data_IF_309740256820
#
_entry.id   IF_309740256820
#
_cell.length_a   1.000
_cell.length_b   1.000
_cell.length_c   1.000
_cell.angle_alpha   90.00
_cell.angle_beta   90.00
_cell.angle_gamma   90.00
#
_symmetry.space_group_name_H-M   'P 1'
#
loop_
_entity.id
_entity.type
_entity.pdbx_description
1 polymer ?
#
# COMPACT_ATOMS: atom_id res chain seq x y z
N UNK A 1 -34.54 12.36 3.83
CA UNK A 1 -33.16 12.73 4.13
C UNK A 1 -31.95 11.44 3.22
N UNK A 2 -32.20 10.65 3.54
CA UNK A 2 -31.36 9.60 3.23
C UNK A 2 -31.01 9.59 1.38
N UNK A 3 -32.07 9.96 0.50
CA UNK A 3 -31.97 9.58 -0.71
C UNK A 3 -30.89 11.22 -1.58
N UNK A 4 -30.88 12.13 -0.40
CA UNK A 4 -30.37 13.35 -1.02
C UNK A 4 -28.86 13.30 -0.52
N UNK A 5 -28.61 12.28 0.33
CA UNK A 5 -27.03 11.76 0.89
C UNK A 5 -26.78 10.88 -0.30
N UNK A 6 -27.49 9.75 -0.53
CA UNK A 6 -27.01 9.19 -1.61
C UNK A 6 -27.24 9.78 -3.30
N UNK A 7 -27.86 10.45 -3.60
CA UNK A 7 -27.88 11.37 -4.40
C UNK A 7 -26.13 12.13 -4.62
N UNK A 8 -25.94 12.70 -3.52
CA UNK A 8 -24.57 13.07 -3.53
C UNK A 8 -23.29 12.65 -3.17
N UNK A 9 -23.31 11.50 -2.89
CA UNK A 9 -22.50 9.96 -2.56
C UNK A 9 -22.85 9.43 -4.16
N UNK A 10 -23.29 9.77 -4.79
CA UNK A 10 -23.69 8.48 -6.54
C UNK A 10 -22.89 9.87 -7.09
N UNK A 11 -22.76 11.12 -7.08
CA UNK A 11 -22.30 12.47 -7.72
C UNK A 11 -20.38 11.76 -7.49
N UNK A 12 -20.41 11.90 -6.31
CA UNK A 12 -18.80 11.76 -5.68
C UNK A 12 -18.34 10.76 -5.89
N UNK A 13 -18.86 9.61 -6.16
CA UNK A 13 -18.33 8.45 -6.21
C UNK A 13 -18.32 7.97 -7.79
N UNK A 14 -18.68 8.53 -8.66
CA UNK A 14 -18.70 8.83 -10.37
C UNK A 14 -17.55 9.20 -10.64
N UNK A 15 -17.54 10.63 -9.73
CA UNK A 15 -15.98 11.80 -10.73
C UNK A 15 -15.18 11.43 -9.86
N UNK A 16 -14.77 10.24 -8.21
CA UNK A 16 -13.55 10.40 -7.20
C UNK A 16 -13.56 8.62 -7.08
N UNK A 17 -14.34 7.69 -7.55
CA UNK A 17 -14.20 6.33 -7.61
C UNK A 17 -13.05 6.01 -7.03
N UNK A 18 -11.97 5.99 -7.58
CA UNK A 18 -10.54 5.86 -7.61
C UNK A 18 -9.89 6.04 -6.53
N UNK A 19 -9.45 7.62 -6.09
CA UNK A 19 -9.08 7.91 -5.17
C UNK A 19 -9.82 7.55 -4.06
N UNK A 20 -11.20 7.31 -3.82
CA UNK A 20 -11.44 6.73 -2.53
C UNK A 20 -11.88 5.53 -2.40
N UNK A 21 -11.16 4.78 -3.96
CA UNK A 21 -11.19 3.29 -3.50
C UNK A 21 -9.28 2.89 -3.35
N UNK A 22 -8.50 4.05 -3.80
CA UNK A 22 -7.03 3.88 -3.20
C UNK A 22 -6.91 4.61 -1.83
N UNK A 23 -8.06 5.58 -1.05
CA UNK A 23 -7.21 5.67 0.48
C UNK A 23 -8.42 4.52 1.21
N UNK A 24 -9.36 3.94 0.94
CA UNK A 24 -10.24 2.94 1.20
C UNK A 24 -9.06 1.45 1.56
N UNK A 25 -8.07 1.02 0.63
CA UNK A 25 -7.23 0.37 0.52
C UNK A 25 -6.12 0.28 1.00
N UNK A 26 -6.09 1.60 1.29
CA UNK A 26 -4.86 2.26 2.41
C UNK A 26 -4.95 2.24 3.61
N UNK A 27 -6.57 1.95 4.12
CA UNK A 27 -7.10 1.63 5.28
C UNK A 27 -6.45 0.72 5.32
N UNK A 28 -6.12 0.42 7.14
CA UNK A 28 -6.03 -1.19 7.79
C UNK A 28 -6.53 -1.90 7.73
N UNK A 29 -7.85 -1.39 8.13
CA UNK A 29 -9.21 -2.01 8.19
C UNK A 29 -9.86 -2.74 6.84
N UNK A 30 -9.76 -2.20 5.68
CA UNK A 30 -10.33 -2.42 4.64
C UNK A 30 -9.08 -3.01 3.62
N UNK A 31 -9.39 -4.39 3.14
CA UNK A 31 -8.56 -4.85 2.22
C UNK A 31 -8.94 -4.82 0.74
N UNK A 32 -8.27 -5.21 -0.40
CA UNK A 32 -8.32 -4.88 -1.59
C UNK A 32 -9.70 -5.78 -1.87
N UNK A 33 -9.93 -7.40 -1.47
CA UNK A 33 -10.84 -7.76 -1.65
C UNK A 33 -12.65 -7.49 -0.94
N UNK A 34 -12.49 -6.37 -0.24
CA UNK A 34 -13.71 -5.56 0.13
C UNK A 34 -13.72 -4.72 -1.38
N UNK A 35 -13.10 -3.77 -1.83
CA UNK A 35 -13.39 -2.74 -3.02
C UNK A 35 -13.62 -4.01 -4.00
N UNK A 36 -12.66 -5.03 -4.28
CA UNK A 36 -13.28 -6.23 -5.14
C UNK A 36 -14.97 -6.14 -5.00
N UNK A 37 -15.26 -6.67 -4.14
CA UNK A 37 -16.56 -6.89 -3.94
C UNK A 37 -17.84 -6.05 -3.99
N UNK A 38 -17.56 -4.54 -3.34
CA UNK A 38 -18.12 -3.46 -3.65
C UNK A 38 -18.51 -3.45 -5.16
N UNK A 39 -17.16 -3.54 -6.00
CA UNK A 39 -17.40 -2.91 -7.37
C UNK A 39 -17.79 -4.22 -8.26
N UNK A 40 -18.08 -5.71 -7.90
CA UNK A 40 -18.98 -6.53 -8.24
C UNK A 40 -20.64 -6.30 -7.78
N UNK A 41 -20.68 -5.69 -6.87
CA UNK A 41 -22.15 -5.44 -6.25
C UNK A 41 -22.90 -4.40 -6.97
N UNK A 42 -22.09 -3.43 -7.62
CA UNK A 42 -22.33 -2.26 -8.16
C UNK A 42 -22.46 -2.10 -9.98
N UNK A 43 -21.35 -2.69 -10.40
CA UNK A 43 -20.91 -3.03 -11.79
C UNK A 43 -20.66 -4.37 -12.35
N UNK A 44 -21.17 -5.61 -11.41
CA UNK A 44 -21.40 -6.79 -12.03
C UNK A 44 -20.26 -7.18 -13.27
N UNK A 45 -20.37 -7.17 -14.63
CA UNK A 45 -19.79 -7.37 -15.22
C UNK A 45 -18.43 -6.76 -15.95
N UNK A 46 -18.76 -5.59 -15.37
CA UNK A 46 -17.71 -4.08 -15.21
C UNK A 46 -16.46 -4.42 -14.35
N UNK A 47 -16.75 -4.73 -12.85
CA UNK A 47 -16.23 -4.75 -11.99
C UNK A 47 -14.44 -4.91 -12.30
N UNK A 48 -14.22 -6.14 -12.92
CA UNK A 48 -12.63 -6.28 -12.84
C UNK A 48 -11.59 -5.67 -14.09
N UNK A 49 -12.42 -4.90 -14.59
CA UNK A 49 -11.46 -3.47 -15.60
C UNK A 49 -11.37 -2.28 -13.99
N UNK A 50 -12.18 -2.12 -13.46
CA UNK A 50 -12.35 -1.01 -12.26
C UNK A 50 -11.19 -1.43 -11.36
N UNK A 51 -11.55 -3.21 -10.62
CA UNK A 51 -10.37 -3.00 -9.52
C UNK A 51 -8.76 -3.07 -10.37
N UNK A 52 -8.40 -3.60 -11.73
CA UNK A 52 -7.13 -3.62 -12.28
C UNK A 52 -7.07 -2.20 -12.28
N UNK A 53 -7.81 -1.08 -12.60
CA UNK A 53 -7.06 0.04 -13.20
C UNK A 53 -6.62 0.97 -11.50
N UNK A 54 -7.84 0.31 -10.54
CA UNK A 54 -7.64 0.65 -8.85
C UNK A 54 -6.47 0.06 -8.64
N UNK A 55 -5.83 -1.00 -8.74
CA UNK A 55 -4.46 -2.05 -8.58
C UNK A 55 -3.26 -1.63 -9.17
N UNK A 56 -3.32 -0.90 -10.52
CA UNK A 56 -2.32 -0.32 -11.22
C UNK A 56 -2.03 1.10 -10.65
N UNK A 57 -2.64 1.77 -10.70
CA UNK A 57 -2.99 3.12 -9.72
C UNK A 57 -2.16 3.09 -8.38
N UNK A 58 -2.23 1.69 -7.80
CA UNK A 58 -2.36 2.01 -6.52
C UNK A 58 -0.24 0.81 -6.72
N UNK A 59 -0.55 0.66 -7.22
CA UNK A 59 1.25 -0.06 -7.90
C UNK A 59 1.85 1.18 -8.44
N UNK A 60 1.45 2.14 -9.04
CA UNK A 60 2.61 3.26 -9.34
C UNK A 60 2.46 4.17 -8.57
N UNK A 61 1.72 4.58 -7.40
CA UNK A 61 1.32 5.05 -6.20
C UNK A 61 2.96 4.13 -5.39
N UNK A 62 3.34 3.45 -5.31
CA UNK A 62 4.02 2.59 -4.78
C UNK A 62 5.58 2.25 -4.92
N UNK A 63 5.30 2.12 -6.53
CA UNK A 63 6.71 2.17 -7.10
C UNK A 63 7.35 3.81 -7.11
N UNK A 64 6.70 4.93 -7.12
CA UNK A 64 7.50 6.34 -7.15
C UNK A 64 7.40 6.55 -5.67
N UNK A 65 6.72 6.03 -4.26
CA UNK A 65 7.38 6.16 -3.00
C UNK A 65 8.52 5.25 -3.10
N UNK A 66 8.97 4.05 -3.36
CA UNK A 66 9.93 3.18 -3.28
C UNK A 66 11.42 3.97 -4.25
N UNK A 67 10.98 4.48 -5.45
CA UNK A 67 11.99 5.30 -6.34
C UNK A 67 12.52 6.69 -5.18
N UNK A 68 11.46 7.82 -4.79
CA UNK A 68 11.71 8.22 -3.68
C UNK A 68 12.06 8.48 -2.20
N UNK A 69 11.82 7.32 -1.72
CA UNK A 69 12.47 7.06 -0.61
C UNK A 69 14.07 6.43 -0.74
N UNK A 70 14.66 5.29 -1.63
CA UNK A 70 15.68 4.91 -2.23
C UNK A 70 16.58 6.50 -2.51
N UNK A 71 16.15 7.45 -2.83
CA UNK A 71 16.79 8.61 -3.41
C UNK A 71 17.51 9.43 -1.76
N UNK A 72 16.35 9.39 -1.55
CA UNK A 72 16.27 10.35 0.14
C UNK A 72 16.95 9.84 1.15
N UNK A 73 17.70 8.00 1.13
CA UNK A 73 18.24 7.55 1.85
C UNK A 73 19.57 7.97 1.60
N UNK A 74 19.74 7.94 0.00
CA UNK A 74 21.40 8.41 -0.39
C UNK A 74 21.89 9.83 -0.27
N UNK A 75 20.88 10.86 -0.97
CA UNK A 75 21.37 11.78 0.16
C UNK A 75 21.67 12.21 1.49
N UNK A 76 20.65 11.62 2.53
CA UNK A 76 21.53 11.78 3.65
C UNK A 76 23.01 11.20 4.27
N UNK A 77 23.25 9.96 3.58
CA UNK A 77 24.28 9.31 3.53
C UNK A 77 25.35 10.11 3.03
N UNK A 78 25.32 10.96 2.08
CA UNK A 78 26.04 12.20 1.35
C UNK A 78 26.35 13.03 2.06
N UNK A 79 25.53 13.55 2.97
CA UNK A 79 25.26 14.78 4.23
C UNK A 79 26.11 14.25 5.44
N UNK A 80 26.25 13.15 5.64
CA UNK A 80 26.96 12.83 7.19
C UNK A 80 28.91 13.02 6.54
N UNK A 81 29.45 12.68 5.51
CA UNK A 81 30.73 12.48 5.29
C UNK A 81 31.13 14.35 5.28
N UNK A 82 31.39 14.99 5.96
CA UNK A 82 32.03 16.27 6.22
C UNK A 82 33.11 15.65 6.88
N UNK A 83 34.43 16.10 6.08
CA UNK A 83 35.41 15.24 6.62
C UNK A 83 36.17 16.59 7.51
N UNK A 84 36.25 15.83 8.71
CA UNK A 84 37.55 16.19 9.81
C UNK A 84 38.81 14.87 10.04
N UNK A 85 39.56 15.00 9.67
CA UNK A 85 40.96 13.72 9.51
C UNK A 85 41.42 13.91 10.94
N UNK A 86 41.33 12.53 11.74
CA UNK A 86 42.03 11.91 12.69
C UNK A 86 41.35 10.46 12.42
N UNK A 87 42.75 9.39 12.62
CA UNK A 87 42.22 7.82 12.13
C UNK A 87 43.17 7.51 13.74
N UNK A 88 41.98 7.05 14.94
CA UNK A 88 41.87 6.58 15.68
C UNK A 88 40.56 5.63 16.23
N UNK A 89 41.29 4.67 16.92
CA UNK A 89 40.69 3.07 17.06
C UNK A 89 39.08 3.50 18.53
N UNK A 90 38.08 3.37 17.75
CA UNK A 90 37.27 1.73 18.34
C UNK A 90 36.18 1.35 18.37
N UNK A 91 35.51 0.04 18.27
CA UNK A 91 34.57 -0.51 17.96
C UNK A 91 33.35 -0.21 19.17
N UNK A 92 31.87 -0.21 18.02
CA UNK A 92 30.84 -0.52 18.93
C UNK A 92 29.69 -1.27 18.30
N UNK A 93 28.24 -2.01 18.28
CA UNK A 93 27.54 -2.92 17.93
C UNK A 93 26.12 -2.96 18.89
N UNK A 94 25.21 -3.52 17.82
CA UNK A 94 24.70 -4.52 17.06
C UNK A 94 24.32 -3.16 15.44
N UNK A 95 23.10 -3.62 15.01
CA UNK A 95 22.10 -4.22 15.34
C UNK A 95 21.63 -5.17 14.01
N UNK A 96 21.02 -6.26 14.19
CA UNK A 96 20.68 -7.06 13.27
C UNK A 96 18.56 -7.03 13.08
N UNK A 97 18.20 -7.29 11.79
CA UNK A 97 17.04 -6.99 11.95
C UNK A 97 16.76 -8.18 10.52
N UNK A 98 15.73 -8.95 11.17
CA UNK A 98 16.18 -10.58 10.59
C UNK A 98 15.12 -10.49 9.12
N UNK A 99 15.99 -11.36 7.81
CA UNK A 99 15.06 -11.69 7.11
C UNK A 99 13.75 -12.52 7.10
N UNK A 100 12.50 -11.94 7.15
CA UNK A 100 11.29 -12.51 7.57
C UNK A 100 11.30 -13.77 6.44
N UNK A 101 11.18 -14.65 6.21
CA UNK A 101 11.52 -15.80 5.02
C UNK A 101 9.84 -16.31 5.22
N UNK A 102 9.52 -15.94 3.95
CA UNK A 102 7.89 -16.36 3.94
C UNK A 102 7.26 -17.43 3.40
N UNK A 103 7.67 -18.55 3.88
CA UNK A 103 7.19 -20.00 3.89
C UNK A 103 6.50 -20.32 5.07
N UNK A 104 5.73 -19.97 4.51
CA UNK A 104 4.12 -20.51 5.50
C UNK A 104 3.56 -21.86 4.65
N UNK A 105 3.72 -22.54 4.70
CA UNK A 105 2.63 -24.03 4.39
C UNK A 105 1.66 -23.73 4.75
N UNK A 106 0.40 -24.13 4.10
CA UNK A 106 -1.01 -24.38 4.41
C UNK A 106 -1.58 -25.14 4.55
N UNK A 107 -1.47 -25.65 5.74
CA UNK A 107 -1.96 -26.89 6.22
C UNK A 107 -3.24 -27.16 6.25
N UNK A 108 -3.83 -28.26 5.25
CA UNK A 108 -5.23 -28.29 4.67
C UNK A 108 -6.12 -29.19 5.66
N UNK A 109 -6.12 -29.06 7.20
CA UNK A 109 -7.31 -29.68 7.79
C UNK A 109 -8.19 -28.59 8.83
N UNK A 110 -9.02 -28.38 8.62
CA UNK A 110 -10.19 -28.25 10.23
C UNK A 110 -11.38 -28.64 9.16
N UNK A 111 -12.16 -29.86 9.80
CA UNK A 111 -13.73 -29.65 9.86
C UNK A 111 -14.20 -29.02 10.44
N UNK A 112 -15.37 -28.45 9.47
CA UNK A 112 -16.37 -27.39 9.92
C UNK A 112 -18.12 -27.76 9.74
N UNK A 113 -18.86 -28.07 10.86
CA UNK A 113 -19.68 -28.97 10.77
C UNK A 113 -20.85 -28.64 11.37
#
# INVERSE_FOLDING_TARGET
>A
MVMQMQEKFNKYWAEYYLILSCAAILDPCYKLNYVHHCFTTIYNAHASNFVQIILNNLKLLFDEYVKNSKSMSSSLVKSSNVSDNDPDDSSLHQLNVNRVDLGGNYDESDDYK
#
